data_IF_575966368562
#
_entry.id   IF_575966368562
#
_cell.length_a   1.000
_cell.length_b   1.000
_cell.length_c   1.000
_cell.angle_alpha   90.00
_cell.angle_beta   90.00
_cell.angle_gamma   90.00
#
_symmetry.space_group_name_H-M   'P 1'
#
loop_
_entity.id
_entity.type
_entity.pdbx_description
1 polymer ?
#
# COMPACT_ATOMS: atom_id res chain seq x y z
N UNK A 1 41.64 -76.33 43.68
CA UNK A 1 41.97 -77.29 42.16
C UNK A 1 41.19 -76.90 41.25
N UNK A 2 41.02 -74.90 40.57
CA UNK A 2 41.73 -75.24 39.28
C UNK A 2 40.93 -73.87 38.86
N UNK A 3 41.67 -73.42 37.71
CA UNK A 3 41.98 -71.83 38.20
C UNK A 3 41.49 -70.94 37.54
N UNK A 4 41.87 -69.49 37.56
CA UNK A 4 41.23 -68.27 37.24
C UNK A 4 41.92 -68.18 35.76
N UNK A 5 41.17 -67.91 34.46
CA UNK A 5 41.87 -67.77 33.21
C UNK A 5 41.88 -66.15 33.37
N UNK A 6 43.11 -65.62 32.92
CA UNK A 6 43.12 -64.06 32.68
C UNK A 6 42.69 -63.38 31.58
N UNK A 7 41.94 -62.66 31.67
CA UNK A 7 41.24 -61.39 30.48
C UNK A 7 42.32 -60.58 30.20
N UNK A 8 42.53 -60.86 28.65
CA UNK A 8 43.15 -60.12 27.39
C UNK A 8 42.86 -58.77 27.43
N UNK A 9 43.25 -57.58 28.23
CA UNK A 9 42.89 -56.12 27.55
C UNK A 9 43.22 -56.21 26.13
N UNK A 10 42.05 -55.83 25.36
CA UNK A 10 42.02 -55.41 23.57
C UNK A 10 42.54 -53.83 23.86
N UNK A 11 43.60 -53.30 23.56
CA UNK A 11 44.21 -51.90 23.26
C UNK A 11 43.14 -51.41 22.33
N UNK A 12 42.28 -50.54 22.60
CA UNK A 12 41.78 -49.90 21.74
C UNK A 12 42.41 -49.28 20.73
N UNK A 13 42.24 -49.32 19.38
CA UNK A 13 42.99 -48.00 18.51
C UNK A 13 42.59 -47.24 18.66
N UNK A 14 43.60 -46.37 18.35
CA UNK A 14 43.23 -44.81 18.61
C UNK A 14 43.63 -44.26 17.26
N UNK A 15 42.58 -43.84 16.44
CA UNK A 15 42.37 -42.81 15.08
C UNK A 15 42.56 -41.47 14.96
N UNK A 16 43.24 -40.67 14.25
CA UNK A 16 43.50 -39.34 14.64
C UNK A 16 42.78 -38.60 13.13
N UNK A 17 41.92 -37.67 13.29
CA UNK A 17 41.05 -36.85 12.20
C UNK A 17 42.14 -36.27 11.35
N UNK A 18 43.37 -35.70 11.50
CA UNK A 18 44.10 -35.07 10.84
C UNK A 18 45.60 -35.46 11.17
N UNK A 19 46.75 -35.18 10.01
CA UNK A 19 48.31 -35.18 10.87
C UNK A 19 48.66 -34.18 11.44
N UNK A 20 47.79 -33.42 11.46
CA UNK A 20 48.57 -32.02 12.93
C UNK A 20 47.92 -32.62 14.57
N UNK A 21 46.80 -33.14 13.85
CA UNK A 21 46.09 -34.27 15.43
C UNK A 21 47.76 -35.08 16.06
N UNK A 22 47.98 -35.87 14.92
CA UNK A 22 48.95 -37.08 15.15
C UNK A 22 50.77 -36.03 15.85
N UNK A 23 50.83 -35.11 15.05
CA UNK A 23 52.22 -34.22 15.24
C UNK A 23 52.17 -33.77 16.85
N UNK A 24 50.54 -33.42 17.49
CA UNK A 24 50.46 -32.51 18.52
C UNK A 24 51.28 -31.62 18.94
N UNK A 25 50.91 -30.71 17.51
CA UNK A 25 51.31 -29.19 17.38
C UNK A 25 50.26 -28.07 18.11
N UNK A 26 51.45 -27.56 18.94
CA UNK A 26 50.65 -26.38 19.70
C UNK A 26 49.79 -25.59 19.16
N UNK A 27 49.82 -25.14 17.87
CA UNK A 27 48.63 -24.62 16.96
C UNK A 27 47.49 -25.53 16.83
N UNK A 28 47.46 -26.82 16.64
CA UNK A 28 46.15 -27.61 17.01
C UNK A 28 45.59 -27.65 17.98
N UNK A 29 46.49 -27.58 19.13
CA UNK A 29 45.62 -27.46 20.21
C UNK A 29 45.03 -26.62 20.86
N UNK A 30 45.64 -24.82 20.28
CA UNK A 30 45.03 -23.84 20.45
C UNK A 30 43.51 -24.04 19.81
N UNK A 31 43.62 -24.16 18.19
CA UNK A 31 42.57 -24.30 17.49
C UNK A 31 41.77 -25.46 17.74
N UNK A 32 41.76 -26.32 18.36
CA UNK A 32 40.77 -27.46 19.12
C UNK A 32 40.14 -27.03 20.80
N UNK A 33 40.35 -26.44 20.98
CA UNK A 33 40.02 -25.94 22.17
C UNK A 33 38.90 -24.25 21.85
N UNK A 34 39.42 -24.19 20.52
CA UNK A 34 37.53 -22.99 19.82
C UNK A 34 37.09 -23.84 19.14
N UNK A 35 35.78 -23.41 18.67
CA UNK A 35 35.10 -24.26 18.11
C UNK A 35 34.49 -23.49 16.89
N UNK A 36 35.31 -22.77 16.60
CA UNK A 36 34.92 -21.42 15.41
C UNK A 36 35.91 -20.35 15.61
N UNK A 37 36.71 -20.09 14.48
CA UNK A 37 37.88 -19.49 14.09
C UNK A 37 37.33 -17.58 14.88
N UNK A 38 38.57 -17.01 15.30
CA UNK A 38 38.46 -15.37 15.76
C UNK A 38 37.56 -14.63 14.86
N UNK A 39 36.41 -14.15 15.35
CA UNK A 39 35.65 -13.16 14.50
C UNK A 39 34.57 -13.76 13.93
N UNK A 40 34.05 -15.03 13.83
CA UNK A 40 32.67 -15.67 13.79
C UNK A 40 31.88 -15.93 14.18
N UNK A 41 32.15 -15.77 15.67
CA UNK A 41 31.31 -15.57 16.48
C UNK A 41 31.08 -13.72 17.45
N UNK A 42 32.00 -13.56 16.76
CA UNK A 42 32.00 -12.04 17.73
C UNK A 42 31.45 -11.08 16.53
N UNK A 43 30.35 -10.27 16.61
CA UNK A 43 29.99 -9.25 16.34
C UNK A 43 30.94 -8.17 16.72
N UNK A 44 31.65 -7.41 15.92
CA UNK A 44 32.50 -6.39 16.99
C UNK A 44 31.28 -5.07 18.26
N UNK A 45 31.71 -5.19 18.81
CA UNK A 45 31.03 -4.93 19.75
C UNK A 45 30.49 -3.76 19.98
N UNK A 46 30.62 -2.57 18.35
CA UNK A 46 29.64 -1.46 18.10
C UNK A 46 28.49 -1.62 17.59
N UNK A 47 27.84 -2.70 17.25
CA UNK A 47 26.68 -2.70 17.52
C UNK A 47 25.91 -3.83 18.00
N UNK A 48 24.85 -4.13 19.25
CA UNK A 48 24.37 -4.94 19.77
C UNK A 48 22.98 -4.67 19.02
N UNK A 49 22.46 -6.64 19.09
CA UNK A 49 21.25 -6.83 18.18
C UNK A 49 20.58 -6.05 19.33
N UNK A 50 20.26 -5.24 20.42
CA UNK A 50 19.30 -4.95 20.91
C UNK A 50 19.46 -3.27 20.52
N UNK A 51 20.55 -3.01 20.35
CA UNK A 51 20.55 -1.59 19.37
C UNK A 51 20.25 -1.19 18.53
N UNK A 52 19.81 -2.36 17.61
CA UNK A 52 19.13 -2.89 16.06
C UNK A 52 17.91 -2.61 16.42
N UNK A 53 17.78 -3.32 17.31
CA UNK A 53 15.75 -3.29 17.62
C UNK A 53 15.58 -2.24 18.02
N UNK A 54 16.03 -1.44 18.60
CA UNK A 54 15.69 -0.35 19.84
C UNK A 54 15.46 1.03 18.53
N UNK A 55 16.84 1.07 17.57
CA UNK A 55 16.68 1.99 16.64
C UNK A 55 15.45 1.76 15.57
N UNK A 56 15.66 0.62 15.10
CA UNK A 56 14.51 0.29 14.08
C UNK A 56 12.71 0.58 14.62
N UNK A 57 12.60 -0.05 15.91
CA UNK A 57 11.41 0.19 17.25
C UNK A 57 11.03 1.71 16.85
N UNK A 58 12.21 2.59 17.51
CA UNK A 58 11.97 3.80 17.28
C UNK A 58 11.47 4.62 16.16
N UNK A 59 12.50 4.06 14.59
CA UNK A 59 12.06 4.39 13.54
C UNK A 59 10.24 4.17 13.31
N UNK A 60 10.20 2.62 13.21
CA UNK A 60 8.37 2.28 13.58
C UNK A 60 7.63 2.75 14.17
N UNK A 61 8.43 3.90 15.11
CA UNK A 61 7.34 4.44 16.35
C UNK A 61 6.74 5.63 16.05
N UNK A 62 8.07 6.73 15.55
CA UNK A 62 7.87 7.87 14.63
C UNK A 62 7.43 8.07 13.58
N UNK A 63 7.65 7.00 12.51
CA UNK A 63 6.22 6.86 11.52
C UNK A 63 5.28 6.18 11.97
N UNK A 64 4.72 5.57 12.86
CA UNK A 64 3.59 5.17 13.22
C UNK A 64 2.95 6.73 13.69
N UNK A 65 3.18 7.25 14.43
CA UNK A 65 2.76 8.19 15.13
C UNK A 65 2.19 9.24 14.36
N UNK A 66 2.49 9.78 12.91
CA UNK A 66 2.11 10.59 12.06
C UNK A 66 1.14 10.04 11.25
N UNK A 67 0.67 9.06 11.29
CA UNK A 67 -0.56 8.28 10.34
C UNK A 67 -1.54 8.15 10.95
N UNK A 68 -1.78 8.91 12.01
CA UNK A 68 -3.30 8.25 12.50
C UNK A 68 -4.18 10.09 12.79
N UNK A 69 -3.94 10.64 12.08
CA UNK A 69 -4.10 12.28 12.38
C UNK A 69 -4.74 12.52 11.30
N UNK A 70 -6.60 12.44 11.21
CA UNK A 70 -7.52 12.11 10.51
C UNK A 70 -7.29 14.04 9.77
N UNK A 71 -7.46 14.49 8.58
CA UNK A 71 -7.22 15.70 8.24
C UNK A 71 -8.85 16.62 8.68
N UNK A 72 -8.50 17.22 9.11
CA UNK A 72 -9.70 18.49 9.24
C UNK A 72 -10.55 19.12 8.00
N UNK A 73 -11.23 18.36 7.53
CA UNK A 73 -11.97 18.69 6.67
C UNK A 73 -13.36 20.04 6.80
N UNK A 74 -13.43 20.65 6.57
CA UNK A 74 -14.05 22.06 6.97
C UNK A 74 -15.36 21.92 5.92
N UNK A 75 -16.63 22.14 6.26
CA UNK A 75 -17.73 22.11 5.75
C UNK A 75 -18.21 23.75 5.78
N UNK A 76 -18.30 23.95 4.44
CA UNK A 76 -18.77 25.60 3.80
C UNK A 76 -20.08 25.60 3.60
N UNK A 77 -21.10 26.30 4.75
CA UNK A 77 -22.45 26.79 4.00
C UNK A 77 -22.74 27.37 3.10
N UNK A 78 -23.87 28.05 2.41
CA UNK A 78 -24.42 28.91 1.56
C UNK A 78 -24.03 30.50 2.18
N UNK A 79 -23.64 31.48 1.37
CA UNK A 79 -23.68 32.67 2.33
C UNK A 79 -24.54 33.43 2.20
N UNK A 80 -25.68 33.22 1.09
CA UNK A 80 -26.92 32.84 0.49
C UNK A 80 -27.89 32.10 0.41
N UNK A 81 -28.74 31.47 0.98
CA UNK A 81 -29.40 29.86 0.69
C UNK A 81 -30.54 30.57 -0.06
N UNK A 82 -30.25 29.95 -1.85
CA UNK A 82 -31.58 29.63 -2.35
C UNK A 82 -32.65 28.76 -2.14
N UNK A 83 -33.52 29.78 -2.27
CA UNK A 83 -35.00 29.15 -1.82
C UNK A 83 -35.64 27.73 -1.61
N UNK A 84 -35.30 27.42 -3.19
CA UNK A 84 -35.28 25.93 -3.87
C UNK A 84 -34.57 25.04 -3.46
N UNK A 85 -33.17 25.19 -2.58
CA UNK A 85 -31.95 24.29 -2.26
C UNK A 85 -32.03 23.83 -1.14
N UNK A 86 -32.46 22.74 -0.96
CA UNK A 86 -31.72 22.05 0.23
C UNK A 86 -30.45 21.35 0.47
N UNK A 87 -29.68 21.66 1.12
CA UNK A 87 -28.48 20.64 1.21
C UNK A 87 -28.59 19.25 1.59
N UNK A 88 -28.10 18.38 0.82
CA UNK A 88 -28.20 16.78 0.71
C UNK A 88 -29.29 16.02 0.21
N UNK A 89 -30.55 16.72 -0.69
CA UNK A 89 -31.47 16.39 -1.55
C UNK A 89 -31.14 16.89 -2.90
N UNK A 90 -30.90 15.90 -3.38
CA UNK A 90 -30.71 15.85 -4.95
C UNK A 90 -32.19 16.82 -5.26
N UNK A 91 -31.75 17.39 -6.61
CA UNK A 91 -32.89 17.98 -7.76
C UNK A 91 -32.47 17.43 -9.12
N UNK A 92 -34.13 17.11 -9.34
CA UNK A 92 -34.28 16.69 -11.11
C UNK A 92 -34.95 18.05 -11.58
N UNK A 93 -33.65 18.17 -12.51
CA UNK A 93 -34.41 19.20 -13.75
C UNK A 93 -33.91 18.56 -15.26
N UNK A 94 -35.35 18.94 -15.92
CA UNK A 94 -35.50 18.62 -17.15
C UNK A 94 -35.15 19.36 -18.22
N UNK A 95 -33.63 18.65 -19.30
CA UNK A 95 -33.08 19.60 -19.65
C UNK A 95 -33.07 18.67 -21.45
N UNK A 96 -32.17 19.09 -22.41
CA UNK A 96 -32.11 18.51 -23.43
C UNK A 96 -30.42 18.81 -23.73
N UNK A 97 -29.98 17.47 -23.97
CA UNK A 97 -28.55 17.16 -24.68
C UNK A 97 -28.68 17.41 -26.19
N UNK A 98 -27.99 18.14 -27.10
CA UNK A 98 -28.08 18.09 -28.50
C UNK A 98 -26.37 16.97 -29.05
N UNK A 99 -26.99 15.74 -29.52
CA UNK A 99 -25.72 15.18 -30.02
C UNK A 99 -26.22 14.76 -31.65
N UNK A 100 -24.91 15.34 -32.41
CA UNK A 100 -24.93 15.39 -33.36
C UNK A 100 -26.07 16.13 -33.96
N UNK A 101 -27.08 15.31 -35.08
CA UNK A 101 -28.36 16.29 -36.13
C UNK A 101 -29.51 16.03 -34.68
N UNK A 102 -29.49 15.31 -33.91
CA UNK A 102 -30.84 14.85 -33.12
C UNK A 102 -30.53 16.01 -31.50
N UNK A 103 -31.51 15.93 -30.56
CA UNK A 103 -31.66 16.10 -29.34
C UNK A 103 -32.21 15.05 -28.69
N UNK A 104 -31.53 14.49 -27.25
CA UNK A 104 -32.28 13.69 -26.44
C UNK A 104 -32.35 14.80 -25.34
N UNK A 105 -34.12 14.12 -25.09
CA UNK A 105 -34.46 15.08 -23.60
C UNK A 105 -34.29 14.00 -22.47
N UNK A 106 -33.75 14.73 -21.64
CA UNK A 106 -32.65 14.05 -20.62
C UNK A 106 -33.17 14.61 -18.96
N UNK A 107 -33.45 14.03 -18.05
CA UNK A 107 -33.26 14.60 -16.56
C UNK A 107 -31.86 14.57 -15.72
N UNK A 108 -31.99 15.46 -15.46
CA UNK A 108 -30.17 15.88 -14.93
C UNK A 108 -30.40 16.05 -12.94
N UNK A 109 -29.84 14.48 -12.36
CA UNK A 109 -29.88 14.56 -11.26
C UNK A 109 -28.37 15.86 -10.69
N UNK A 110 -29.12 16.74 -9.50
CA UNK A 110 -27.81 17.90 -9.18
C UNK A 110 -28.39 18.23 -8.25
N UNK A 111 -26.83 18.13 -7.45
CA UNK A 111 -26.92 18.09 -5.68
C UNK A 111 -26.19 19.37 -5.76
N UNK A 112 -27.13 20.57 -5.22
CA UNK A 112 -26.46 22.01 -4.60
C UNK A 112 -25.91 22.46 -6.14
N UNK A 113 -26.41 22.33 -7.51
CA UNK A 113 -26.70 22.84 -7.98
C UNK A 113 -24.97 22.48 -9.26
N UNK A 114 -24.41 21.06 -8.74
CA UNK A 114 -23.57 20.25 -9.01
C UNK A 114 -24.45 18.77 -9.97
N UNK A 115 -24.34 19.31 -11.11
CA UNK A 115 -24.85 17.79 -12.03
C UNK A 115 -24.13 16.56 -11.74
N UNK A 116 -24.69 15.22 -10.92
CA UNK A 116 -24.34 14.08 -10.55
C UNK A 116 -24.27 12.98 -11.38
N UNK A 117 -25.11 13.16 -12.21
CA UNK A 117 -26.47 11.67 -12.95
C UNK A 117 -27.15 12.68 -13.74
N UNK A 118 -26.91 11.86 -15.01
CA UNK A 118 -28.58 12.27 -16.13
C UNK A 118 -28.86 10.84 -16.47
N UNK A 119 -30.28 11.19 -16.80
CA UNK A 119 -31.32 9.54 -17.29
C UNK A 119 -32.06 10.23 -17.56
N UNK A 120 -32.62 9.28 -18.65
CA UNK A 120 -33.91 9.66 -20.10
C UNK A 120 -35.08 10.02 -19.50
N UNK A 121 -35.75 11.59 -19.83
CA UNK A 121 -36.83 11.80 -19.92
C UNK A 121 -37.85 10.80 -20.14
N UNK A 122 -38.77 10.38 -18.92
CA UNK A 122 -40.01 9.24 -19.73
C UNK A 122 -40.92 10.15 -20.56
N UNK A 123 -40.69 11.50 -20.81
CA UNK A 123 -41.81 12.00 -21.24
C UNK A 123 -41.80 12.54 -22.54
N UNK A 124 -40.20 12.73 -23.16
CA UNK A 124 -39.46 12.69 -24.14
C UNK A 124 -39.24 11.56 -25.23
N UNK A 125 -39.66 12.35 -26.55
CA UNK A 125 -40.18 10.51 -27.41
C UNK A 125 -38.67 9.76 -27.43
N UNK A 126 -38.01 10.82 -27.56
CA UNK A 126 -36.33 9.65 -27.92
C UNK A 126 -35.70 9.40 -26.92
N UNK A 127 -36.11 9.26 -25.87
CA UNK A 127 -35.28 9.06 -24.57
C UNK A 127 -36.18 7.83 -23.82
N UNK A 128 -37.60 8.14 -23.97
CA UNK A 128 -38.70 7.72 -23.00
C UNK A 128 -38.47 6.81 -21.77
N UNK A 129 -37.22 7.59 -20.55
CA UNK A 129 -36.72 7.49 -19.88
C UNK A 129 -35.63 6.44 -19.34
N UNK A 130 -35.00 5.96 -20.71
CA UNK A 130 -33.55 5.36 -21.08
C UNK A 130 -32.52 6.44 -21.54
N UNK A 131 -31.12 6.19 -20.99
CA UNK A 131 -29.92 6.89 -21.34
C UNK A 131 -29.45 5.85 -21.93
N UNK A 132 -28.68 6.58 -23.19
CA UNK A 132 -27.42 5.65 -24.05
C UNK A 132 -25.85 5.94 -22.97
N UNK A 133 -24.88 5.50 -23.65
CA UNK A 133 -23.49 5.20 -22.61
C UNK A 133 -22.89 6.81 -23.29
N UNK A 134 -23.20 6.97 -24.29
CA UNK A 134 -22.99 8.93 -24.86
C UNK A 134 -23.61 9.99 -24.05
N UNK A 135 -24.66 9.70 -23.66
CA UNK A 135 -25.57 10.56 -22.72
C UNK A 135 -24.91 10.40 -21.42
N UNK A 136 -24.47 9.24 -20.74
CA UNK A 136 -23.99 9.12 -19.38
C UNK A 136 -22.66 9.99 -19.62
N UNK A 137 -21.77 9.60 -20.50
CA UNK A 137 -20.38 9.93 -20.55
C UNK A 137 -20.55 11.48 -20.95
N UNK A 138 -21.38 12.20 -21.28
CA UNK A 138 -21.50 13.39 -21.23
C UNK A 138 -20.69 14.46 -20.22
N UNK A 139 -21.48 13.61 -19.19
CA UNK A 139 -21.20 14.11 -17.78
C UNK A 139 -19.89 14.55 -17.39
N UNK A 140 -18.47 13.41 -17.99
CA UNK A 140 -17.30 13.66 -18.12
C UNK A 140 -16.86 14.40 -18.54
N UNK A 141 -17.43 15.01 -20.25
CA UNK A 141 -17.11 16.41 -20.35
C UNK A 141 -17.63 17.50 -19.83
N UNK A 142 -18.29 17.66 -18.75
CA UNK A 142 -18.34 18.67 -18.48
C UNK A 142 -17.69 19.06 -17.07
N UNK A 143 -16.99 17.90 -16.15
CA UNK A 143 -16.09 18.10 -15.52
C UNK A 143 -14.81 17.39 -15.83
N UNK A 144 -14.52 17.55 -16.99
CA UNK A 144 -13.16 17.03 -17.57
C UNK A 144 -12.12 18.77 -17.28
N UNK A 145 -10.88 18.06 -16.24
CA UNK A 145 -9.74 18.83 -16.08
C UNK A 145 -9.23 19.90 -17.50
N UNK A 146 -9.12 19.20 -18.50
CA UNK A 146 -8.65 19.46 -19.46
C UNK A 146 -9.50 20.43 -20.63
N UNK A 147 -10.53 20.20 -19.61
CA UNK A 147 -11.81 21.54 -20.76
C UNK A 147 -11.02 22.96 -20.43
N UNK A 148 -11.31 23.36 -21.55
CA UNK A 148 -10.96 25.32 -21.76
C UNK A 148 -11.81 25.82 -21.07
N UNK A 149 -10.57 26.94 -19.76
CA UNK A 149 -11.21 27.49 -18.59
C UNK A 149 -10.78 29.07 -19.15
N UNK A 150 -10.69 29.49 -20.10
CA UNK A 150 -10.20 31.16 -20.78
C UNK A 150 -10.55 30.46 -22.66
N UNK A 151 -10.95 31.77 -22.60
CA UNK A 151 -10.72 32.39 -24.03
C UNK A 151 -9.36 32.35 -24.94
N UNK A 152 -8.94 31.65 -25.64
CA UNK A 152 -7.77 31.37 -26.37
C UNK A 152 -8.04 32.01 -27.84
N UNK A 153 -6.73 32.73 -27.93
CA UNK A 153 -6.67 33.43 -29.40
C UNK A 153 -5.44 32.88 -30.40
N UNK A 154 -5.51 32.59 -31.33
CA UNK A 154 -4.71 31.20 -31.82
C UNK A 154 -3.88 30.28 -31.15
N UNK A 155 -4.92 29.54 -30.30
CA UNK A 155 -4.46 28.63 -29.60
C UNK A 155 -3.25 28.96 -28.37
N UNK A 156 -3.35 30.30 -27.86
CA UNK A 156 -2.74 30.69 -26.53
C UNK A 156 -3.41 31.66 -25.83
#
# INVERSE_FOLDING_TARGET
MSPMKKENKVQKKKYFRSLEQLDGSKEYKEKAHREFPEGASEMNNDWSRRNFMGIMGASIALAGLAGCRRPKEKIVPYVKPPEDVIPGIAQQYATTMPFSTSSYGIVVESHEGRPTKIEGNKLHPSTLGSSNAMIQASMLGLYDPDRSKKVLRKGK
#
